data_IF_453609209433
#
_entry.id   IF_453609209433
#
_cell.length_a   1.000
_cell.length_b   1.000
_cell.length_c   1.000
_cell.angle_alpha   90.00
_cell.angle_beta   90.00
_cell.angle_gamma   90.00
#
_symmetry.space_group_name_H-M   'P 1'
#
loop_
_entity.id
_entity.type
_entity.pdbx_description
1 polymer ?
#
# COMPACT_ATOMS: atom_id res chain seq x y z
N UNK A 1 20.25 5.46 10.61
CA UNK A 1 19.95 7.11 10.86
C UNK A 1 19.02 7.33 9.71
N UNK A 2 17.76 7.68 10.47
CA UNK A 2 16.25 7.94 9.10
C UNK A 2 17.10 9.15 8.03
N UNK A 3 16.73 9.12 6.84
CA UNK A 3 16.87 10.41 6.72
C UNK A 3 16.17 11.60 6.53
N UNK A 4 15.27 11.51 7.43
CA UNK A 4 14.28 12.40 7.93
C UNK A 4 13.71 12.36 9.20
N UNK A 5 14.11 13.30 10.01
CA UNK A 5 13.72 13.20 11.68
C UNK A 5 11.85 13.45 11.61
N UNK A 6 11.40 12.58 12.10
CA UNK A 6 10.37 12.39 12.08
C UNK A 6 10.02 12.46 13.92
N UNK A 7 8.81 13.21 14.29
CA UNK A 7 8.26 13.21 16.01
C UNK A 7 7.16 12.62 15.62
N UNK A 8 7.00 11.19 16.41
CA UNK A 8 6.52 10.32 16.37
C UNK A 8 5.12 11.20 17.24
N UNK A 9 4.90 12.14 18.13
CA UNK A 9 3.87 12.61 18.91
C UNK A 9 3.02 13.49 18.16
N UNK A 10 3.43 13.89 16.59
CA UNK A 10 2.57 14.54 15.85
C UNK A 10 1.78 14.01 15.02
N UNK A 11 1.68 12.56 15.03
CA UNK A 11 1.13 11.77 14.05
C UNK A 11 0.21 10.71 14.60
N UNK A 12 -1.53 10.88 14.85
CA UNK A 12 -2.20 9.96 15.27
C UNK A 12 -2.17 8.36 14.35
N UNK A 13 -1.16 7.65 14.32
CA UNK A 13 -1.03 6.82 13.68
C UNK A 13 -0.23 5.76 14.28
N UNK A 14 -0.14 4.21 14.35
CA UNK A 14 0.44 3.38 14.81
C UNK A 14 1.34 3.19 13.96
N UNK A 15 1.80 3.53 12.86
CA UNK A 15 2.99 2.87 12.11
C UNK A 15 3.94 3.74 12.50
N UNK A 16 3.96 4.42 13.60
CA UNK A 16 5.30 5.23 14.66
C UNK A 16 5.26 4.41 15.29
N UNK A 17 4.34 3.74 16.13
CA UNK A 17 4.59 2.95 17.57
C UNK A 17 5.10 1.90 17.11
N UNK A 18 4.74 1.40 15.92
CA UNK A 18 5.38 0.25 15.48
C UNK A 18 6.75 0.09 15.36
N UNK A 19 7.64 0.48 15.24
CA UNK A 19 9.33 0.64 15.14
C UNK A 19 10.03 0.05 13.65
N UNK A 20 9.23 -1.29 13.37
CA UNK A 20 9.52 -1.91 12.97
C UNK A 20 8.70 -1.86 11.13
N UNK A 21 7.71 -1.24 11.15
CA UNK A 21 7.12 -0.86 9.66
C UNK A 21 7.64 0.87 9.50
N UNK A 22 8.04 1.46 10.16
CA UNK A 22 8.97 3.05 9.57
C UNK A 22 10.31 2.10 9.14
N UNK A 23 10.74 1.28 9.60
CA UNK A 23 12.50 0.95 9.00
C UNK A 23 11.86 0.30 8.07
N UNK A 24 10.99 -0.51 7.14
CA UNK A 24 10.83 -1.15 6.36
C UNK A 24 10.22 -0.41 5.19
N UNK A 25 9.53 0.68 5.25
CA UNK A 25 9.37 1.76 4.47
C UNK A 25 10.74 2.75 4.62
N UNK A 26 11.35 3.08 5.19
CA UNK A 26 12.67 3.63 4.90
C UNK A 26 13.48 3.14 4.15
N UNK A 27 13.49 1.80 4.19
CA UNK A 27 14.73 0.62 4.01
C UNK A 27 14.07 0.70 2.23
N UNK A 28 12.69 0.92 1.87
CA UNK A 28 12.60 0.81 0.51
C UNK A 28 12.30 2.26 -0.09
N UNK A 29 12.08 3.23 0.78
CA UNK A 29 11.19 4.48 0.28
C UNK A 29 12.42 5.64 0.43
N UNK A 30 13.45 5.37 1.03
CA UNK A 30 14.23 7.08 1.21
C UNK A 30 14.87 7.31 0.05
N UNK A 31 15.00 6.54 -1.36
CA UNK A 31 15.58 6.96 -2.30
C UNK A 31 14.18 8.01 -3.50
N UNK A 32 12.85 7.90 -2.63
CA UNK A 32 12.27 8.13 -3.22
C UNK A 32 12.00 10.15 -2.73
N UNK A 33 12.57 10.14 -1.73
CA UNK A 33 12.12 11.15 -0.64
C UNK A 33 11.84 12.79 -1.30
N UNK A 34 13.28 12.54 -2.39
CA UNK A 34 13.88 14.21 -3.11
C UNK A 34 12.81 14.11 -3.96
N UNK A 35 11.70 13.11 -4.57
CA UNK A 35 10.90 12.95 -5.64
C UNK A 35 9.74 13.58 -5.28
N UNK A 36 9.22 14.02 -6.91
CA UNK A 36 7.81 14.26 -6.70
C UNK A 36 6.58 13.13 -6.62
N UNK A 37 6.83 12.46 -5.80
CA UNK A 37 5.98 11.32 -5.45
C UNK A 37 4.61 11.19 -5.02
N UNK A 38 4.11 10.41 -5.71
CA UNK A 38 2.41 10.18 -5.76
C UNK A 38 2.05 8.89 -5.01
N UNK A 39 1.32 9.26 -3.80
CA UNK A 39 1.59 8.15 -2.74
C UNK A 39 -0.28 8.21 -2.85
N UNK A 40 -0.76 6.20 -2.62
CA UNK A 40 -1.85 6.32 -2.47
C UNK A 40 -1.99 5.32 -0.89
N UNK A 41 -2.78 5.68 -0.16
CA UNK A 41 -3.21 4.86 0.98
C UNK A 41 -4.71 4.73 0.94
N UNK A 42 -5.21 3.78 1.23
CA UNK A 42 -6.23 3.01 1.17
C UNK A 42 -6.20 2.60 2.67
N UNK A 43 -7.18 3.04 3.32
CA UNK A 43 -7.64 3.57 4.96
C UNK A 43 -7.06 4.34 5.37
N UNK A 44 -7.84 5.43 6.03
CA UNK A 44 -7.08 6.86 6.56
C UNK A 44 -7.68 6.80 7.93
N UNK A 45 -8.67 6.27 8.27
CA UNK A 45 -8.63 6.51 9.88
C UNK A 45 -8.89 7.25 10.21
N UNK A 46 -8.40 8.04 11.09
CA UNK A 46 -8.15 9.52 12.08
C UNK A 46 -7.02 10.38 10.70
N UNK A 47 -6.68 9.71 9.55
CA UNK A 47 -5.84 10.55 8.75
C UNK A 47 -4.02 10.94 8.95
N UNK A 48 -3.84 10.28 10.34
CA UNK A 48 -2.45 10.31 10.82
C UNK A 48 -1.18 10.00 9.85
N UNK A 49 -1.44 9.44 9.13
CA UNK A 49 -0.57 8.84 8.57
C UNK A 49 -0.58 9.14 7.19
N UNK A 50 -1.01 9.92 6.67
CA UNK A 50 -2.04 10.64 5.53
C UNK A 50 -0.56 11.66 5.94
N UNK A 51 -0.88 12.52 6.70
CA UNK A 51 0.17 13.83 7.48
C UNK A 51 1.83 13.04 7.30
N UNK A 52 1.87 12.10 7.84
CA UNK A 52 3.29 11.30 8.09
C UNK A 52 3.66 11.23 6.71
N UNK A 53 2.72 10.51 5.71
CA UNK A 53 3.24 10.97 4.34
C UNK A 53 3.48 12.12 3.87
N UNK A 54 3.06 13.00 3.88
CA UNK A 54 3.11 14.15 3.72
C UNK A 54 4.28 14.55 3.98
N UNK A 55 4.72 14.71 5.29
CA UNK A 55 6.31 15.38 5.88
C UNK A 55 7.50 14.61 5.41
N UNK A 56 7.04 12.91 5.36
CA UNK A 56 8.14 11.93 4.74
C UNK A 56 8.81 12.20 3.06
N UNK A 57 7.77 12.60 2.08
CA UNK A 57 8.07 13.09 1.00
C UNK A 57 7.18 14.89 0.77
N UNK A 58 8.49 15.24 1.30
CA UNK A 58 8.51 16.78 1.03
C UNK A 58 8.20 17.50 -0.12
N UNK A 59 8.08 16.80 -1.44
CA UNK A 59 7.92 17.17 -2.92
C UNK A 59 6.65 16.20 -3.39
N UNK A 60 5.98 15.03 -2.55
CA UNK A 60 4.93 14.36 -2.87
C UNK A 60 3.24 14.65 -2.83
N UNK A 61 2.35 14.33 -3.36
CA UNK A 61 1.27 14.55 -3.35
C UNK A 61 0.56 13.02 -2.29
N UNK A 62 -0.07 13.19 -1.69
CA UNK A 62 -0.36 12.17 -0.98
C UNK A 62 -2.19 12.13 -1.07
N UNK A 63 -2.73 10.82 -1.34
CA UNK A 63 -3.84 10.79 -1.33
C UNK A 63 -4.34 9.62 -0.71
N UNK A 64 -5.50 9.82 0.15
CA UNK A 64 -6.37 8.59 0.79
C UNK A 64 -7.61 8.50 -0.07
N UNK A 65 -7.75 6.67 0.46
CA UNK A 65 -9.27 6.59 0.69
C UNK A 65 -10.29 5.72 1.99
N UNK A 66 -10.95 6.65 2.58
CA UNK A 66 -11.31 5.49 3.32
C UNK A 66 -12.91 5.20 3.19
N UNK A 67 -13.79 4.40 3.38
CA UNK A 67 -15.42 4.23 3.87
C UNK A 67 -16.30 5.18 4.47
N UNK A 68 -15.16 5.87 5.57
CA UNK A 68 -15.83 7.21 6.24
C UNK A 68 -15.14 8.40 5.76
N UNK A 69 -15.37 9.22 5.40
CA UNK A 69 -15.66 10.78 5.46
C UNK A 69 -14.62 11.07 6.36
N UNK A 70 -13.29 11.35 5.57
CA UNK A 70 -12.14 12.32 6.73
C UNK A 70 -11.85 13.94 6.09
N UNK A 71 -12.00 14.39 7.37
CA UNK A 71 -11.52 15.52 7.14
C UNK A 71 -10.01 15.81 7.67
N UNK A 72 -9.18 16.62 7.36
CA UNK A 72 -7.98 16.35 7.83
C UNK A 72 -7.34 18.19 7.60
N UNK A 73 -6.57 18.85 8.64
CA UNK A 73 -6.47 20.08 7.97
C UNK A 73 -4.85 19.78 7.37
N UNK A 74 -4.93 20.10 6.33
CA UNK A 74 -3.29 20.46 5.49
C UNK A 74 -3.13 21.47 4.70
N UNK A 75 -2.38 22.40 5.45
CA UNK A 75 -2.56 23.96 4.94
C UNK A 75 -1.47 23.59 3.75
N UNK A 76 -1.01 22.62 3.34
CA UNK A 76 -0.15 22.51 2.01
C UNK A 76 -0.99 22.37 0.89
N UNK A 77 -2.08 21.76 1.37
CA UNK A 77 -2.93 21.49 -0.10
C UNK A 77 -2.31 20.09 -0.89
N UNK A 78 -1.66 19.63 -0.13
CA UNK A 78 -0.77 18.12 -0.70
C UNK A 78 -1.58 16.95 -0.83
N UNK A 79 -2.53 16.99 0.68
CA UNK A 79 -3.34 15.65 0.49
C UNK A 79 -4.55 15.98 0.01
N UNK A 80 -5.18 14.83 -0.69
CA UNK A 80 -6.67 14.87 -1.34
C UNK A 80 -7.68 13.53 -0.59
N UNK A 81 -8.34 13.60 0.00
CA UNK A 81 -8.90 12.53 0.54
C UNK A 81 -10.12 12.17 -0.10
N UNK A 82 -10.57 10.58 -0.32
CA UNK A 82 -11.77 10.19 -0.61
C UNK A 82 -12.54 9.47 -0.36
N UNK A 83 -13.55 9.68 -0.44
CA UNK A 83 -14.85 8.83 0.48
C UNK A 83 -15.06 7.66 -0.18
N UNK A 84 -15.20 6.28 -0.13
CA UNK A 84 -15.97 4.84 -0.91
C UNK A 84 -15.06 3.67 -0.63
N UNK A 85 -15.16 2.38 -1.12
CA UNK A 85 -15.38 1.20 -0.62
C UNK A 85 -13.62 0.73 -1.79
N UNK A 86 -12.77 0.38 -0.96
CA UNK A 86 -11.54 0.02 -1.50
C UNK A 86 -11.34 -0.91 -2.53
N UNK A 87 -12.69 -1.78 -2.67
CA UNK A 87 -12.84 -2.86 -4.07
C UNK A 87 -14.23 -2.40 -5.27
N UNK A 88 -14.44 -0.74 -5.18
CA UNK A 88 -15.13 0.26 -5.82
C UNK A 88 -13.90 0.14 -7.15
N UNK A 89 -13.70 -0.49 -7.88
CA UNK A 89 -12.93 -0.68 -8.89
C UNK A 89 -12.65 1.04 -10.02
N UNK A 90 -14.58 1.38 -10.34
CA UNK A 90 -14.46 2.67 -10.30
C UNK A 90 -14.19 3.61 -9.71
N UNK A 91 -14.17 3.71 -8.85
CA UNK A 91 -13.78 4.89 -8.13
C UNK A 91 -12.40 5.12 -7.70
N UNK A 92 -11.96 3.51 -7.30
CA UNK A 92 -10.19 4.06 -7.62
C UNK A 92 -9.57 4.48 -9.32
N UNK A 93 -10.56 3.80 -10.07
CA UNK A 93 -10.03 4.68 -11.36
C UNK A 93 -10.07 6.02 -11.48
N UNK A 94 -11.24 6.63 -10.94
CA UNK A 94 -11.69 7.80 -10.64
C UNK A 94 -10.52 8.56 -9.99
N UNK A 95 -10.06 8.44 -9.02
CA UNK A 95 -8.91 8.61 -8.15
C UNK A 95 -7.58 8.91 -8.49
N UNK A 96 -7.32 7.71 -9.39
CA UNK A 96 -6.01 7.55 -9.93
C UNK A 96 -6.24 8.86 -10.96
N UNK A 97 -7.14 8.84 -12.16
CA UNK A 97 -7.46 10.17 -13.16
C UNK A 97 -6.81 11.43 -12.85
N UNK A 98 -7.99 11.93 -11.23
CA UNK A 98 -7.67 13.42 -10.78
C UNK A 98 -6.32 13.39 -10.34
N UNK A 99 -5.64 12.80 -9.53
CA UNK A 99 -4.28 12.98 -8.56
C UNK A 99 -3.39 12.21 -9.31
N UNK A 100 -2.94 10.94 -10.06
CA UNK A 100 -1.47 10.44 -10.69
C UNK A 100 -2.03 9.61 -11.85
N UNK A 101 -2.61 10.69 -13.07
CA UNK A 101 -3.03 10.03 -14.25
C UNK A 101 -1.60 8.96 -14.99
N UNK A 102 -0.57 9.38 -14.93
CA UNK A 102 0.83 8.41 -15.04
C UNK A 102 1.13 7.61 -14.12
N UNK A 103 0.04 7.33 -12.85
CA UNK A 103 0.30 5.99 -11.98
C UNK A 103 0.63 6.31 -11.15
N UNK A 104 0.69 5.30 -10.12
CA UNK A 104 1.11 6.00 -8.31
C UNK A 104 2.99 5.70 -8.56
N UNK A 105 3.51 6.10 -7.34
CA UNK A 105 4.70 5.36 -7.30
C UNK A 105 4.37 4.39 -5.71
N UNK A 106 3.79 4.79 -5.46
CA UNK A 106 3.70 4.21 -3.35
C UNK A 106 2.20 4.15 -4.08
N UNK A 107 1.76 2.63 -3.33
CA UNK A 107 0.19 2.24 -2.60
C UNK A 107 0.44 1.57 -1.27
N UNK A 108 -0.57 1.70 -0.88
CA UNK A 108 -0.87 1.09 0.59
C UNK A 108 -1.53 0.75 1.13
N UNK A 109 -2.19 -0.56 1.25
CA UNK A 109 -3.67 -1.00 1.16
C UNK A 109 -3.38 -1.33 2.73
N UNK A 110 -3.93 -0.36 3.57
CA UNK A 110 -4.07 -0.29 5.32
C UNK A 110 -5.47 -0.15 5.72
N UNK A 111 -6.49 -1.17 4.76
CA UNK A 111 -7.87 -0.71 4.76
C UNK A 111 -8.71 -1.46 5.56
N UNK A 112 -9.92 -2.19 4.95
CA UNK A 112 -10.38 -3.83 5.47
C UNK A 112 -9.84 -4.67 6.34
N UNK A 113 -8.59 -4.79 5.98
CA UNK A 113 -7.54 -6.33 6.30
C UNK A 113 -8.49 -7.74 5.71
N UNK A 114 -9.67 -6.83 4.88
CA UNK A 114 -10.46 -8.43 4.17
C UNK A 114 -9.63 -9.02 3.10
N UNK A 115 -9.20 -10.18 3.25
CA UNK A 115 -8.48 -10.58 2.14
C UNK A 115 -8.86 -10.42 0.61
N UNK A 116 -9.85 -10.53 0.16
CA UNK A 116 -11.21 -11.19 -0.95
C UNK A 116 -11.20 -9.49 -0.99
N UNK A 117 -11.46 -8.68 -0.41
CA UNK A 117 -11.17 -7.23 -0.71
C UNK A 117 -10.00 -6.50 -1.04
N UNK A 118 -8.96 -6.58 -0.39
CA UNK A 118 -8.18 -6.26 -0.85
C UNK A 118 -7.09 -7.35 -2.25
N UNK A 119 -7.40 -8.30 -2.27
CA UNK A 119 -7.44 -9.17 -3.57
C UNK A 119 -8.00 -7.89 -4.52
N UNK A 120 -8.88 -7.98 -4.52
CA UNK A 120 -10.00 -6.53 -5.53
C UNK A 120 -8.73 -5.38 -5.73
N UNK A 121 -8.30 -4.68 -4.85
CA UNK A 121 -7.48 -3.56 -4.98
C UNK A 121 -6.57 -3.78 -5.41
N UNK A 122 -5.85 -4.58 -4.99
CA UNK A 122 -4.50 -5.41 -5.53
C UNK A 122 -4.25 -5.12 -6.83
N UNK A 123 -4.94 -6.46 -7.41
CA UNK A 123 -5.11 -6.73 -8.68
C UNK A 123 -5.23 -4.97 -9.78
N UNK A 124 -6.80 -4.85 -9.48
CA UNK A 124 -6.69 -3.28 -10.43
C UNK A 124 -5.82 -2.40 -10.22
N UNK A 125 -5.35 -1.85 -9.12
CA UNK A 125 -4.60 -1.05 -8.50
C UNK A 125 -2.78 -1.37 -9.45
N UNK A 126 -2.62 -2.55 -8.80
CA UNK A 126 -1.71 -3.03 -9.31
C UNK A 126 -1.11 -3.25 -10.73
N UNK A 127 -2.06 -3.31 -11.73
CA UNK A 127 -1.99 -3.89 -13.38
C UNK A 127 -2.14 -2.43 -13.87
N UNK A 128 -3.16 -1.65 -13.08
CA UNK A 128 -3.43 -0.48 -13.95
C UNK A 128 -3.25 0.75 -13.78
N UNK A 129 -2.72 1.42 -12.66
CA UNK A 129 -2.17 2.18 -11.51
C UNK A 129 -0.83 2.26 -11.15
N UNK A 130 -0.42 1.60 -10.98
CA UNK A 130 1.07 1.25 -10.26
C UNK A 130 2.19 1.60 -11.40
N UNK A 131 3.42 2.36 -11.11
CA UNK A 131 4.16 2.59 -12.06
C UNK A 131 5.22 1.44 -12.01
N UNK A 132 5.62 1.21 -13.41
CA UNK A 132 6.96 0.44 -13.12
C UNK A 132 7.60 0.82 -12.31
N UNK A 133 8.59 -0.14 -11.24
CA UNK A 133 9.41 0.17 -10.53
C UNK A 133 8.64 0.86 -8.88
N UNK A 134 7.24 0.76 -8.89
CA UNK A 134 6.92 1.46 -8.05
C UNK A 134 6.49 0.27 -6.61
N UNK A 135 5.88 0.54 -5.89
CA UNK A 135 5.71 0.41 -4.28
C UNK A 135 4.17 -0.37 -4.36
N UNK A 136 4.14 -1.84 -3.97
CA UNK A 136 2.78 -1.79 -3.48
C UNK A 136 3.28 -2.64 -2.40
N UNK A 137 2.66 -1.93 -1.33
CA UNK A 137 2.88 -2.45 0.59
C UNK A 137 0.75 -2.68 1.01
N UNK A 138 0.63 -4.23 1.51
CA UNK A 138 -0.11 -4.68 1.91
C UNK A 138 0.11 -4.81 3.74
N UNK A 139 -0.69 -3.61 4.18
CA UNK A 139 -0.85 -3.98 6.11
C UNK A 139 -1.34 -5.20 6.44
N UNK A 140 -1.18 -4.89 7.73
CA UNK A 140 -1.88 -6.47 8.69
C UNK A 140 -1.90 -7.98 8.06
N UNK A 141 -1.21 -8.37 7.31
CA UNK A 141 -1.41 -9.13 6.17
C UNK A 141 -2.00 -10.45 7.02
N UNK A 142 -1.29 -10.47 7.97
CA UNK A 142 -1.70 -11.39 9.04
C UNK A 142 -3.11 -12.06 9.92
N UNK A 143 -4.06 -11.03 8.97
CA UNK A 143 -4.91 -11.15 9.94
C UNK A 143 -6.10 -12.81 8.95
N UNK A 144 -5.34 -12.81 7.90
CA UNK A 144 -5.80 -14.15 7.02
C UNK A 144 -5.64 -15.63 7.63
N UNK A 145 -4.92 -15.70 9.10
CA UNK A 145 -4.45 -16.90 9.34
C UNK A 145 -5.26 -16.77 10.56
N UNK A 146 -6.27 -15.69 11.24
CA UNK A 146 -7.10 -15.84 12.25
C UNK A 146 -8.40 -16.39 11.89
N UNK A 147 -8.45 -17.12 12.60
CA UNK A 147 -10.05 -18.12 12.61
C UNK A 147 -11.02 -17.17 13.12
N UNK A 148 -11.29 -16.16 13.98
CA UNK A 148 -12.02 -14.90 13.97
C UNK A 148 -12.39 -13.93 12.93
N UNK A 149 -11.79 -14.07 12.04
CA UNK A 149 -11.59 -13.03 10.76
C UNK A 149 -12.16 -13.64 9.99
N UNK A 150 -12.71 -12.30 9.30
CA UNK A 150 -13.58 -12.31 8.52
C UNK A 150 -13.82 -13.35 7.04
N UNK A 151 -12.59 -13.66 6.69
CA UNK A 151 -11.96 -14.48 5.75
C UNK A 151 -10.55 -15.31 6.06
N UNK A 152 -10.55 -15.26 7.35
CA UNK A 152 -9.03 -15.77 7.71
C UNK A 152 -9.17 -16.76 8.26
N UNK A 153 -8.78 -17.91 8.23
CA UNK A 153 -8.65 -18.92 9.03
C UNK A 153 -7.10 -19.73 9.47
N UNK A 154 -7.36 -20.00 10.67
CA UNK A 154 -6.49 -20.91 10.88
C UNK A 154 -5.74 -21.88 9.87
N UNK A 155 -3.98 -21.32 10.18
CA UNK A 155 -3.09 -22.19 8.90
C UNK A 155 -3.35 -24.35 8.73
N UNK A 156 -3.91 -24.50 8.47
CA UNK A 156 -3.80 -25.80 8.38
C UNK A 156 -2.78 -26.66 7.66
N UNK A 157 -1.97 -27.01 8.17
CA UNK A 157 -0.74 -27.83 7.20
C UNK A 157 -0.90 -28.60 6.46
N UNK A 158 -1.54 -28.10 5.22
CA UNK A 158 -1.48 -29.25 3.66
C UNK A 158 -0.37 -30.29 3.85
N UNK A 159 -0.85 -31.18 4.35
CA UNK A 159 0.31 -32.71 4.06
C UNK A 159 0.73 -32.31 3.11
N UNK A 160 2.42 -31.70 2.72
CA UNK A 160 2.92 -31.34 1.71
C UNK A 160 2.10 -32.39 -0.06
N UNK A 161 1.52 -30.92 -0.68
CA UNK A 161 0.85 -31.82 -1.90
C UNK A 161 1.70 -31.68 -2.50
N UNK A 162 2.35 -32.95 -3.42
CA UNK A 162 3.42 -33.10 -4.10
C UNK A 162 4.07 -32.68 -4.29
N UNK A 163 5.10 -31.52 -4.33
CA UNK A 163 5.51 -30.43 -4.26
C UNK A 163 5.63 -30.58 -5.65
N UNK A 164 5.68 -30.02 -6.50
CA UNK A 164 5.65 -29.82 -7.87
C UNK A 164 6.43 -29.13 -7.85
N UNK A 165 8.09 -29.91 -7.97
CA UNK A 165 9.15 -28.84 -8.05
C UNK A 165 9.46 -28.50 -9.43
N UNK A 166 8.91 -29.38 -10.65
CA UNK A 166 8.80 -28.95 -11.77
C UNK A 166 7.68 -27.73 -12.46
N UNK A 167 6.67 -27.77 -11.74
CA UNK A 167 5.61 -26.70 -11.98
C UNK A 167 6.11 -25.02 -10.84
N UNK A 168 6.99 -25.15 -9.80
CA UNK A 168 7.96 -24.24 -9.18
C UNK A 168 9.08 -23.97 -9.93
N UNK A 169 9.86 -24.81 -10.90
CA UNK A 169 11.43 -24.44 -12.27
C UNK A 169 10.87 -23.71 -12.44
N UNK A 170 9.74 -23.97 -13.61
CA UNK A 170 8.81 -23.83 -14.65
C UNK A 170 8.91 -22.51 -14.77
N UNK A 171 8.10 -21.77 -13.33
CA UNK A 171 7.13 -20.50 -13.35
C UNK A 171 8.71 -19.85 -13.01
N UNK A 172 9.83 -20.00 -12.33
CA UNK A 172 11.19 -19.47 -12.03
C UNK A 172 11.98 -19.40 -13.30
N UNK A 173 11.78 -20.01 -14.44
CA UNK A 173 12.29 -20.15 -15.75
C UNK A 173 11.60 -18.91 -16.24
N UNK A 174 10.37 -18.87 -16.44
CA UNK A 174 9.70 -17.74 -16.90
C UNK A 174 10.09 -16.41 -16.63
N UNK A 175 10.15 -16.13 -15.36
CA UNK A 175 10.06 -15.21 -14.70
C UNK A 175 12.22 -14.77 -15.14
N UNK A 176 12.81 -15.58 -15.27
CA UNK A 176 14.33 -15.03 -15.76
C UNK A 176 14.03 -15.23 -17.02
N UNK A 177 13.51 -15.42 -18.01
CA UNK A 177 13.32 -15.49 -19.25
C UNK A 177 12.81 -13.91 -19.73
N UNK A 178 11.58 -13.53 -19.02
CA UNK A 178 10.72 -11.83 -19.38
C UNK A 178 12.17 -10.84 -18.31
N UNK A 179 13.20 -11.70 -17.66
CA UNK A 179 14.36 -10.16 -17.14
C UNK A 179 15.05 -9.82 -18.31
N UNK A 180 15.43 -10.85 -19.60
CA UNK A 180 16.22 -10.60 -20.56
C UNK A 180 15.81 -10.00 -21.88
N UNK A 181 14.62 -9.85 -22.32
CA UNK A 181 14.23 -9.09 -23.12
C UNK A 181 13.92 -7.20 -23.03
N UNK A 182 14.93 -6.80 -22.33
CA UNK A 182 15.18 -5.24 -22.38
C UNK A 182 16.21 -5.03 -22.63
#
# INVERSE_FOLDING_TARGET
>A
MFKIELDPARYDTDKLAHAHYLRNYEAQFKDLIDREVRLLELGIKSGGSLLLWRDYFPHGRIVGLDIEPVQLDDPTGRIHTYQGAQQDTELLDRIARETAPDGFDVIIDDCSHIGVLTRVSFWHLFERHLKPGGFYVIEDWGTGYWDDWVDGARYQPHPPAAYNHALYRLIRACARLQTHNV
#
